data_IF_765014593247
#
_entry.id   IF_765014593247
#
_cell.length_a   1.000
_cell.length_b   1.000
_cell.length_c   1.000
_cell.angle_alpha   90.00
_cell.angle_beta   90.00
_cell.angle_gamma   90.00
#
_symmetry.space_group_name_H-M   'P 1'
#
loop_
_entity.id
_entity.type
_entity.pdbx_description
1 polymer ?
#
# COMPACT_ATOMS: atom_id res chain seq x y z
N UNK A 1 -46.29 24.97 14.62
CA UNK A 1 -45.46 25.17 13.56
C UNK A 1 -44.31 26.12 14.07
N UNK A 2 -43.04 25.38 14.48
CA UNK A 2 -41.65 25.71 14.53
C UNK A 2 -41.09 25.64 13.03
N UNK A 3 -40.87 26.74 12.33
CA UNK A 3 -39.45 26.32 10.95
C UNK A 3 -38.16 26.33 11.18
N UNK A 4 -37.88 25.29 11.56
CA UNK A 4 -36.23 24.70 12.27
C UNK A 4 -35.20 25.95 10.74
N UNK A 5 -34.50 26.54 10.99
CA UNK A 5 -33.73 26.95 9.78
C UNK A 5 -32.63 25.83 9.64
N UNK A 6 -32.40 25.34 8.70
CA UNK A 6 -31.39 24.90 7.78
C UNK A 6 -30.18 25.83 8.04
N UNK A 7 -28.74 25.44 8.67
CA UNK A 7 -27.84 25.67 8.06
C UNK A 7 -27.11 25.11 7.18
N UNK A 8 -26.34 26.44 6.10
CA UNK A 8 -25.73 25.34 4.87
C UNK A 8 -24.69 24.14 4.98
N UNK A 9 -24.49 23.48 4.40
CA UNK A 9 -23.86 22.59 4.02
C UNK A 9 -22.28 22.88 3.41
N UNK A 10 -21.11 23.01 4.39
CA UNK A 10 -20.06 23.85 4.18
C UNK A 10 -19.72 23.10 2.40
N UNK A 11 -19.24 24.21 1.26
CA UNK A 11 -18.66 23.68 0.32
C UNK A 11 -17.29 22.35 0.02
N UNK A 12 -17.23 21.92 -0.19
CA UNK A 12 -15.88 21.28 -0.20
C UNK A 12 -14.76 22.01 -1.20
N UNK A 13 -14.29 22.72 -0.25
CA UNK A 13 -12.77 23.29 -0.88
C UNK A 13 -12.04 22.48 -2.13
N UNK A 14 -12.39 22.99 -3.25
CA UNK A 14 -11.85 22.04 -4.44
C UNK A 14 -10.18 22.43 -4.54
N UNK A 15 -9.34 21.38 -4.27
CA UNK A 15 -7.93 21.24 -3.91
C UNK A 15 -7.49 21.39 -5.19
N UNK A 16 -6.92 22.37 -5.87
CA UNK A 16 -6.55 22.79 -6.99
C UNK A 16 -5.37 21.34 -7.58
N UNK A 17 -5.90 20.86 -8.69
CA UNK A 17 -5.40 19.85 -9.40
C UNK A 17 -3.51 20.30 -9.56
N UNK A 18 -2.78 19.54 -8.84
CA UNK A 18 -1.37 20.53 -8.68
C UNK A 18 -0.74 20.83 -9.94
N UNK A 19 0.12 21.15 -9.95
CA UNK A 19 1.26 22.00 -11.29
C UNK A 19 1.97 21.33 -10.74
N UNK A 20 2.57 20.39 -11.50
CA UNK A 20 3.86 20.21 -11.50
C UNK A 20 4.85 20.36 -10.85
N UNK A 21 5.25 20.32 -9.57
CA UNK A 21 6.23 20.60 -8.82
C UNK A 21 7.33 19.97 -9.13
N UNK A 22 8.42 20.64 -9.85
CA UNK A 22 9.77 20.57 -10.50
C UNK A 22 10.58 19.85 -9.22
N UNK A 23 10.97 18.31 -9.54
CA UNK A 23 11.56 17.33 -8.80
C UNK A 23 12.54 18.01 -7.93
N UNK A 24 12.62 19.43 -7.68
CA UNK A 24 13.55 19.87 -6.67
C UNK A 24 12.92 19.54 -5.49
N UNK A 25 12.86 18.00 -4.68
CA UNK A 25 13.23 17.99 -3.37
C UNK A 25 13.70 19.25 -2.47
N UNK A 26 13.26 20.10 -2.00
CA UNK A 26 14.01 21.35 -1.74
C UNK A 26 14.98 20.87 -1.02
N UNK A 27 16.32 20.85 -1.33
CA UNK A 27 17.40 20.84 -1.01
C UNK A 27 17.80 22.18 -0.35
N UNK A 28 17.57 22.60 0.69
CA UNK A 28 18.08 24.08 1.61
C UNK A 28 18.86 23.27 2.53
N UNK A 29 20.29 23.18 2.18
CA UNK A 29 21.34 23.55 3.43
C UNK A 29 21.21 23.18 4.39
N UNK A 30 22.53 21.99 4.42
CA UNK A 30 23.21 21.08 5.30
C UNK A 30 22.29 20.39 6.41
N UNK A 31 21.88 19.95 6.42
CA UNK A 31 20.68 18.85 7.16
C UNK A 31 20.55 17.22 6.45
N UNK A 32 21.15 16.65 7.53
CA UNK A 32 20.89 14.86 7.03
C UNK A 32 19.19 14.23 6.85
N UNK A 33 18.90 13.54 5.58
CA UNK A 33 17.54 13.45 6.03
C UNK A 33 17.19 12.24 7.18
N UNK A 34 16.02 12.50 7.88
CA UNK A 34 15.42 11.77 9.14
C UNK A 34 15.55 10.23 8.95
N UNK A 35 16.04 9.54 9.58
CA UNK A 35 16.50 7.85 9.67
C UNK A 35 15.04 7.48 10.22
N UNK A 36 15.05 6.28 9.19
CA UNK A 36 13.37 5.41 9.54
C UNK A 36 13.92 3.92 9.36
N UNK A 37 12.69 3.82 9.92
CA UNK A 37 12.73 2.30 10.22
C UNK A 37 12.00 1.06 8.92
N UNK A 38 12.41 0.01 8.45
CA UNK A 38 11.74 -0.71 7.22
C UNK A 38 10.69 -1.57 8.00
N UNK A 39 9.63 -2.30 8.11
CA UNK A 39 8.45 -3.36 7.54
C UNK A 39 8.57 -3.59 6.13
N UNK A 40 9.10 -4.77 6.46
CA UNK A 40 8.33 -5.80 5.44
C UNK A 40 7.58 -7.00 5.29
N UNK A 41 6.31 -7.45 4.81
CA UNK A 41 5.58 -8.13 5.16
C UNK A 41 5.82 -9.32 3.97
N UNK A 42 6.23 -10.63 4.72
CA UNK A 42 6.34 -11.37 3.79
C UNK A 42 5.97 -13.05 3.78
N UNK A 43 5.15 -13.02 2.40
CA UNK A 43 4.54 -15.01 2.64
C UNK A 43 5.55 -15.92 2.14
N UNK A 44 5.18 -16.75 2.26
CA UNK A 44 6.21 -18.35 1.50
C UNK A 44 6.58 -17.84 0.07
N UNK A 45 4.86 -17.81 -0.51
CA UNK A 45 5.22 -17.29 -1.95
C UNK A 45 6.42 -16.21 -2.56
N UNK A 46 6.39 -15.37 -1.10
CA UNK A 46 7.76 -14.21 -1.83
C UNK A 46 9.26 -14.67 -1.38
N UNK A 47 9.24 -15.44 -0.43
CA UNK A 47 10.69 -15.51 0.03
C UNK A 47 11.95 -16.02 -1.46
N UNK A 48 11.33 -16.29 -2.65
CA UNK A 48 12.13 -16.09 -4.11
C UNK A 48 12.74 -14.77 -4.19
N UNK A 49 12.01 -13.69 -3.70
CA UNK A 49 12.21 -12.25 -4.58
C UNK A 49 12.71 -11.20 -3.09
N UNK A 50 12.48 -12.24 -1.92
CA UNK A 50 12.45 -11.70 -0.78
C UNK A 50 14.31 -10.36 -0.59
N UNK A 51 14.92 -11.06 -1.04
CA UNK A 51 16.97 -10.37 -0.87
C UNK A 51 16.66 -9.30 -1.87
N UNK A 52 15.94 -9.82 -3.21
CA UNK A 52 16.21 -8.26 -4.01
C UNK A 52 15.10 -7.06 -3.67
N UNK A 53 14.22 -7.76 -2.68
CA UNK A 53 13.19 -6.47 -2.12
C UNK A 53 14.31 -5.42 -0.98
N UNK A 54 14.66 -6.35 -0.10
CA UNK A 54 15.94 -5.58 0.86
C UNK A 54 16.47 -4.97 0.33
N UNK A 55 17.59 -5.67 -0.28
CA UNK A 55 18.54 -5.11 -1.13
C UNK A 55 18.55 -3.54 -1.72
N UNK A 56 17.07 -3.81 -2.62
CA UNK A 56 16.44 -2.02 -3.21
C UNK A 56 16.24 -1.43 -1.90
N UNK A 57 15.34 -1.82 -0.89
CA UNK A 57 15.45 -0.93 0.29
C UNK A 57 16.55 -0.13 0.60
N UNK A 58 17.52 -1.30 1.17
CA UNK A 58 19.07 -0.69 1.66
C UNK A 58 19.86 0.27 0.50
N UNK A 59 20.10 -0.16 -0.79
CA UNK A 59 20.34 0.39 -1.40
C UNK A 59 20.05 1.77 -2.61
N UNK A 60 18.41 2.14 -2.10
CA UNK A 60 17.97 3.12 -3.02
C UNK A 60 17.14 3.89 -1.90
N UNK A 61 17.12 3.74 -0.25
CA UNK A 61 16.51 4.85 0.22
C UNK A 61 17.51 5.42 0.54
N UNK A 62 17.21 6.63 0.33
CA UNK A 62 18.11 8.41 0.57
C UNK A 62 18.06 8.84 2.21
N UNK A 63 16.91 8.13 2.75
CA UNK A 63 16.71 8.12 4.25
C UNK A 63 17.76 6.93 5.09
N UNK A 64 18.42 7.04 5.87
CA UNK A 64 19.28 6.32 6.57
C UNK A 64 18.20 5.12 7.14
N UNK A 65 18.39 3.85 6.51
CA UNK A 65 17.43 2.56 7.38
C UNK A 65 18.21 2.24 8.32
N UNK A 66 18.01 2.72 9.48
CA UNK A 66 18.32 1.86 10.93
C UNK A 66 17.98 0.84 10.92
N UNK A 67 16.68 0.02 10.66
CA UNK A 67 16.47 -1.10 11.00
C UNK A 67 15.16 -2.13 9.54
N UNK A 68 15.52 -3.03 9.06
CA UNK A 68 14.77 -3.65 8.43
C UNK A 68 14.00 -4.58 9.02
N UNK A 69 12.76 -5.14 9.62
CA UNK A 69 12.11 -5.65 10.50
C UNK A 69 11.07 -6.40 9.01
N UNK A 70 11.70 -7.63 8.71
CA UNK A 70 10.86 -8.68 8.26
C UNK A 70 10.14 -9.66 8.87
N UNK A 71 9.11 -9.56 8.53
CA UNK A 71 7.53 -9.74 9.09
C UNK A 71 6.83 -11.35 8.50
N UNK A 72 7.38 -12.52 8.80
CA UNK A 72 7.10 -13.93 8.35
C UNK A 72 6.69 -14.85 9.46
N UNK A 73 5.89 -15.80 8.99
CA UNK A 73 5.97 -16.89 9.68
C UNK A 73 7.18 -18.05 9.89
N UNK A 74 7.93 -17.81 8.79
CA UNK A 74 9.31 -18.74 8.48
C UNK A 74 9.93 -17.96 7.79
N UNK A 75 11.13 -18.08 8.09
CA UNK A 75 12.14 -18.26 7.72
C UNK A 75 12.93 -19.30 6.36
N UNK A 76 13.38 -18.25 5.53
CA UNK A 76 14.42 -19.29 4.30
C UNK A 76 15.49 -19.90 5.41
N UNK A 77 15.86 -21.08 4.92
CA UNK A 77 17.34 -21.85 5.77
C UNK A 77 18.62 -21.05 5.95
N UNK A 78 18.12 -19.93 4.90
CA UNK A 78 19.58 -19.39 4.96
C UNK A 78 19.62 -18.02 6.25
N UNK A 79 20.27 -17.84 6.68
CA UNK A 79 20.16 -16.52 7.61
C UNK A 79 20.25 -15.37 6.85
N UNK A 80 19.38 -14.25 7.42
CA UNK A 80 19.45 -13.02 7.10
C UNK A 80 20.79 -12.39 7.70
N UNK A 81 21.42 -12.71 8.27
CA UNK A 81 22.59 -12.02 8.81
C UNK A 81 23.53 -11.80 7.85
N UNK A 82 23.71 -12.79 6.77
CA UNK A 82 24.45 -13.06 5.44
C UNK A 82 23.94 -11.80 4.46
N UNK A 83 23.17 -11.28 4.51
CA UNK A 83 22.30 -9.97 4.47
C UNK A 83 23.15 -8.35 4.33
N UNK A 84 22.48 -8.32 5.55
CA UNK A 84 22.87 -7.22 6.32
C UNK A 84 22.73 -7.03 7.50
N UNK A 85 23.53 -6.40 8.60
CA UNK A 85 23.31 -6.46 10.13
C UNK A 85 22.00 -6.11 10.60
N UNK A 86 21.69 -5.29 9.74
CA UNK A 86 20.16 -4.45 9.95
C UNK A 86 19.14 -5.11 9.89
N UNK A 87 18.95 -5.96 9.31
CA UNK A 87 18.04 -7.09 8.79
C UNK A 87 17.55 -8.15 10.07
N UNK A 88 16.50 -7.88 10.71
CA UNK A 88 15.98 -8.98 11.43
C UNK A 88 14.44 -9.28 11.35
N UNK A 89 14.83 -10.69 11.74
CA UNK A 89 12.99 -11.30 11.88
C UNK A 89 11.99 -10.90 12.65
N UNK A 90 11.00 -11.12 12.70
CA UNK A 90 10.07 -11.21 13.15
C UNK A 90 8.84 -11.95 12.88
N UNK A 91 8.29 -12.88 13.85
CA UNK A 91 7.54 -14.35 13.53
C UNK A 91 6.06 -13.28 13.98
N UNK A 92 5.61 -13.73 12.36
CA UNK A 92 4.07 -13.35 12.56
C UNK A 92 3.10 -13.74 13.24
N UNK A 93 3.23 -14.65 13.91
CA UNK A 93 2.69 -15.66 14.59
C UNK A 93 2.63 -14.52 15.84
N UNK A 94 3.64 -13.74 16.48
CA UNK A 94 3.58 -12.73 17.73
C UNK A 94 3.02 -11.50 17.27
N UNK A 95 2.01 -11.52 16.13
CA UNK A 95 1.53 -10.14 15.69
C UNK A 95 0.41 -10.30 16.54
N UNK A 96 -0.54 -8.91 16.58
CA UNK A 96 -2.02 -8.77 18.03
C UNK A 96 -2.70 -8.06 16.99
N UNK A 97 -3.78 -8.63 16.36
CA UNK A 97 -4.41 -10.00 16.14
C UNK A 97 -3.13 -10.56 15.26
N UNK A 98 -3.03 -11.86 15.42
CA UNK A 98 -2.64 -13.05 14.58
C UNK A 98 -3.58 -13.41 13.58
N UNK A 99 -3.26 -14.03 12.53
CA UNK A 99 -4.05 -14.52 11.20
C UNK A 99 -4.91 -14.84 11.42
N UNK A 100 -4.64 -16.15 12.76
CA UNK A 100 -5.65 -17.18 13.48
C UNK A 100 -6.90 -16.25 14.10
N UNK A 101 -6.17 -15.29 14.68
CA UNK A 101 -7.52 -14.45 15.31
C UNK A 101 -8.34 -13.82 14.73
N UNK A 102 -8.00 -13.01 13.91
CA UNK A 102 -8.47 -12.57 12.27
C UNK A 102 -9.23 -13.88 11.60
N UNK A 103 -9.09 -15.04 11.50
CA UNK A 103 -9.84 -16.28 10.69
C UNK A 103 -11.24 -15.98 11.34
N UNK A 104 -10.76 -16.24 13.02
CA UNK A 104 -11.67 -16.76 14.31
C UNK A 104 -12.86 -15.75 14.22
N UNK A 105 -12.26 -14.29 14.27
CA UNK A 105 -13.18 -13.51 14.02
C UNK A 105 -14.49 -13.23 12.64
N UNK A 106 -13.67 -13.12 11.57
CA UNK A 106 -14.49 -13.27 10.35
C UNK A 106 -14.82 -14.44 10.67
N UNK A 107 -15.22 -16.02 11.00
CA UNK A 107 -16.11 -16.79 11.62
C UNK A 107 -17.27 -16.67 12.16
N UNK A 108 -17.11 -15.61 13.16
CA UNK A 108 -18.12 -15.50 14.28
C UNK A 108 -18.93 -14.26 13.46
N UNK A 109 -18.55 -13.36 12.10
CA UNK A 109 -19.18 -12.79 12.01
C UNK A 109 -20.05 -13.48 10.89
N UNK A 110 -19.78 -14.41 10.24
CA UNK A 110 -20.85 -15.11 9.22
C UNK A 110 -19.98 -14.82 7.49
N UNK A 111 -18.36 -14.31 8.32
CA UNK A 111 -17.95 -14.19 6.46
C UNK A 111 -17.13 -14.89 6.27
N UNK A 112 -16.79 -14.88 5.24
CA UNK A 112 -15.31 -15.76 4.77
C UNK A 112 -14.35 -15.78 5.73
N UNK A 113 -13.73 -17.31 5.71
CA UNK A 113 -11.83 -16.76 6.58
C UNK A 113 -10.94 -17.05 5.87
N UNK A 114 -11.86 -17.21 4.71
CA UNK A 114 -10.42 -17.57 3.29
C UNK A 114 -9.52 -16.50 3.43
N UNK A 115 -10.59 -15.17 3.29
CA UNK A 115 -9.72 -14.21 3.67
C UNK A 115 -8.65 -13.28 4.57
N UNK A 116 -8.72 -14.53 5.43
CA UNK A 116 -8.35 -13.95 6.87
C UNK A 116 -6.53 -13.17 6.52
N UNK A 117 -5.73 -14.14 5.99
CA UNK A 117 -4.36 -13.91 5.55
C UNK A 117 -4.48 -12.31 4.67
N UNK A 118 -5.54 -12.22 4.01
CA UNK A 118 -5.19 -10.65 3.31
C UNK A 118 -5.32 -9.37 4.39
N UNK A 119 -6.60 -9.86 5.11
CA UNK A 119 -7.04 -8.92 5.93
C UNK A 119 -6.02 -8.61 7.28
N UNK A 120 -5.38 -9.45 7.52
CA UNK A 120 -3.99 -10.08 8.56
C UNK A 120 -2.90 -9.33 7.92
N UNK A 121 -2.39 -8.96 6.59
CA UNK A 121 -1.30 -8.16 6.07
C UNK A 121 -2.16 -6.76 6.16
N UNK A 122 -3.10 -6.33 5.91
CA UNK A 122 -3.51 -5.23 6.02
C UNK A 122 -3.40 -4.88 7.78
N UNK A 123 -3.70 -5.23 8.54
CA UNK A 123 -3.89 -4.96 9.80
C UNK A 123 -2.08 -5.06 10.27
N UNK A 124 -1.18 -5.81 10.01
CA UNK A 124 -0.27 -5.89 10.18
C UNK A 124 0.80 -4.58 9.71
N UNK A 125 0.42 -4.19 8.53
CA UNK A 125 0.57 -3.12 8.33
C UNK A 125 0.39 -1.49 9.06
N UNK A 126 -0.99 -1.60 9.54
CA UNK A 126 -1.27 -0.25 9.78
C UNK A 126 -1.01 -0.43 11.34
N UNK A 127 -0.10 -1.41 12.44
CA UNK A 127 0.21 -1.72 13.75
C UNK A 127 1.67 -2.20 13.64
N UNK A 128 2.22 -1.72 12.06
CA UNK A 128 3.62 -2.21 11.79
C UNK A 128 4.49 -1.66 13.18
N UNK A 129 3.86 -0.69 13.94
CA UNK A 129 4.89 -0.25 15.59
C UNK A 129 4.96 -1.39 16.45
N UNK A 130 4.13 -1.54 16.05
CA UNK A 130 3.53 -3.28 17.32
C UNK A 130 4.90 -4.36 17.26
N UNK A 131 5.48 -4.64 15.98
CA UNK A 131 6.40 -5.69 15.37
C UNK A 131 7.82 -5.08 15.74
N UNK A 132 8.00 -3.74 15.98
CA UNK A 132 8.92 -3.08 16.01
C UNK A 132 9.84 -2.52 17.63
N UNK A 133 11.19 -2.48 17.87
CA UNK A 133 11.59 -2.08 19.25
C UNK A 133 10.96 -1.28 19.89
N UNK A 134 11.33 -0.83 21.09
CA UNK A 134 11.36 0.52 21.57
C UNK A 134 12.45 1.41 20.81
N UNK A 135 11.88 2.94 21.29
CA UNK A 135 13.14 3.92 20.48
C UNK A 135 13.35 4.16 18.98
N UNK A 136 11.99 3.12 18.41
CA UNK A 136 11.82 3.18 17.13
C UNK A 136 11.51 4.66 15.84
N UNK A 137 12.34 4.83 14.94
CA UNK A 137 12.06 6.24 14.73
C UNK A 137 10.17 7.11 14.59
N UNK A 138 10.15 7.95 14.26
CA UNK A 138 8.58 8.66 14.06
C UNK A 138 8.09 7.69 12.75
N UNK A 139 8.92 7.26 11.74
CA UNK A 139 8.52 7.91 10.22
C UNK A 139 9.25 5.96 9.82
N UNK A 140 8.03 5.00 9.63
CA UNK A 140 8.37 3.80 9.38
C UNK A 140 7.82 3.37 7.71
N UNK A 141 8.63 3.08 7.06
CA UNK A 141 8.89 2.43 5.82
C UNK A 141 8.52 1.01 5.48
N UNK A 142 6.40 0.86 4.99
CA UNK A 142 6.12 -0.39 4.93
C UNK A 142 6.67 -0.66 3.50
N UNK A 143 6.70 -1.94 3.07
CA UNK A 143 7.03 -2.57 2.04
C UNK A 143 6.28 -3.78 1.67
N UNK A 144 5.91 -4.04 0.78
CA UNK A 144 4.99 -5.53 0.31
C UNK A 144 6.91 -5.94 -0.38
N UNK A 145 6.65 -7.50 -0.09
CA UNK A 145 7.65 -8.69 -0.09
C UNK A 145 8.20 -8.59 -1.74
N UNK A 146 7.21 -8.64 -2.47
CA UNK A 146 6.99 -8.58 -3.76
C UNK A 146 7.53 -7.57 -4.89
N UNK A 147 7.44 -6.28 -4.04
CA UNK A 147 8.35 -4.99 -4.74
C UNK A 147 10.10 -4.73 -4.34
N UNK A 148 10.23 -3.85 -5.80
CA UNK A 148 11.45 -3.62 -5.47
C UNK A 148 11.67 -1.99 -6.09
N UNK A 149 13.04 -1.06 -5.18
CA UNK A 149 13.11 -0.17 -5.78
C UNK A 149 14.10 -0.29 -6.65
N UNK A 150 14.24 0.40 -7.49
CA UNK A 150 15.45 0.41 -8.73
C UNK A 150 15.81 2.04 -8.95
N UNK A 151 15.56 2.97 -8.11
CA UNK A 151 16.06 4.07 -7.92
C UNK A 151 16.11 4.91 -7.27
N UNK A 152 17.21 5.78 -6.48
CA UNK A 152 17.25 6.34 -5.16
C UNK A 152 15.79 7.37 -4.93
N UNK A 153 15.47 6.72 -3.76
CA UNK A 153 13.73 7.72 -3.21
C UNK A 153 14.31 8.26 -1.79
N UNK A 154 13.31 9.56 -1.54
CA UNK A 154 13.58 10.14 -0.03
C UNK A 154 11.81 9.71 0.35
N UNK A 155 11.73 8.87 1.46
CA UNK A 155 10.04 8.83 1.94
C UNK A 155 10.35 9.71 2.89
N UNK A 156 11.45 10.08 3.92
CA UNK A 156 10.96 11.67 4.83
C UNK A 156 11.75 12.57 4.06
N UNK A 157 11.11 13.78 3.57
CA UNK A 157 11.83 15.16 3.30
C UNK A 157 12.80 15.67 4.44
N UNK A 158 13.58 16.41 3.91
CA UNK A 158 14.59 16.96 5.03
C UNK A 158 13.72 18.24 5.97
N UNK A 159 12.53 18.08 6.27
CA UNK A 159 11.90 19.22 6.75
C UNK A 159 10.76 18.31 7.75
N UNK A 160 11.13 16.93 7.37
CA UNK A 160 10.31 16.08 8.40
C UNK A 160 8.67 15.76 7.98
N UNK A 161 8.21 16.12 6.84
CA UNK A 161 6.92 15.67 6.36
C UNK A 161 7.31 13.92 5.47
N UNK A 162 6.61 13.50 5.73
CA UNK A 162 6.13 11.98 4.98
C UNK A 162 5.80 12.39 3.60
N UNK A 163 6.82 11.47 2.65
CA UNK A 163 6.57 11.62 1.50
C UNK A 163 5.43 10.41 0.89
N UNK A 164 4.27 10.44 0.61
CA UNK A 164 3.16 9.50 -0.05
C UNK A 164 3.26 9.57 -1.27
N UNK A 165 3.10 8.25 -1.91
CA UNK A 165 2.53 8.24 -3.29
C UNK A 165 1.30 8.40 -3.44
N UNK A 166 0.97 9.12 -4.42
CA UNK A 166 0.07 8.65 -5.14
C UNK A 166 -0.97 7.76 -5.56
N UNK A 167 -0.44 6.58 -5.96
CA UNK A 167 -0.40 4.91 -6.49
C UNK A 167 -1.67 5.35 -6.89
N UNK A 168 -2.16 3.98 -7.48
CA UNK A 168 -3.37 3.78 -8.57
C UNK A 168 -4.38 4.64 -8.65
N UNK A 169 -5.17 4.91 -9.75
CA UNK A 169 -6.20 5.86 -9.72
C UNK A 169 -7.77 4.85 -8.96
N UNK A 170 -8.12 5.37 -8.26
CA UNK A 170 -9.31 4.89 -7.36
C UNK A 170 -10.65 4.23 -8.32
N UNK A 171 -10.73 4.80 -9.95
CA UNK A 171 -10.72 4.29 -11.06
C UNK A 171 -9.85 4.06 -12.15
N UNK A 172 -9.93 2.94 -12.82
CA UNK A 172 -8.89 2.65 -13.98
C UNK A 172 -9.34 3.40 -15.02
N UNK A 173 -8.77 4.42 -15.25
CA UNK A 173 -8.92 5.14 -17.03
C UNK A 173 -7.82 5.16 -17.40
N UNK A 174 -7.44 4.07 -18.78
CA UNK A 174 -6.41 4.05 -19.19
C UNK A 174 -5.89 4.89 -20.18
N UNK A 175 -4.52 5.07 -20.53
CA UNK A 175 -4.09 5.88 -21.53
C UNK A 175 -4.24 7.91 -20.56
N UNK A 176 -4.53 8.07 -19.69
CA UNK A 176 -4.99 9.64 -18.94
C UNK A 176 -4.46 9.58 -17.95
N UNK A 177 -4.29 10.96 -17.46
CA UNK A 177 -3.89 10.81 -16.51
C UNK A 177 -4.98 11.81 -15.52
N UNK A 178 -6.42 12.07 -16.32
CA UNK A 178 -7.63 13.20 -15.48
C UNK A 178 -7.97 12.07 -14.83
N UNK A 179 -8.10 11.80 -13.77
CA UNK A 179 -8.98 10.99 -12.69
C UNK A 179 -9.92 11.92 -11.87
N UNK A 180 -10.79 11.02 -11.62
CA UNK A 180 -12.41 11.39 -10.66
C UNK A 180 -12.31 10.74 -9.48
N UNK A 181 -12.85 10.46 -8.59
CA UNK A 181 -13.69 9.87 -7.63
C UNK A 181 -14.50 9.38 -8.01
N UNK A 182 -14.96 7.83 -7.91
CA UNK A 182 -15.85 7.34 -7.98
C UNK A 182 -17.14 7.43 -7.38
N UNK A 183 -18.13 7.12 -7.81
CA UNK A 183 -19.17 7.28 -6.96
C UNK A 183 -19.27 5.92 -5.97
N UNK A 184 -18.82 4.92 -6.10
CA UNK A 184 -18.19 3.61 -5.76
C UNK A 184 -17.27 2.95 -5.67
N UNK A 185 -16.85 2.72 -4.36
CA UNK A 185 -15.13 1.98 -4.18
C UNK A 185 -15.38 1.84 -2.68
N UNK A 186 -15.14 0.20 -2.50
CA UNK A 186 -15.37 -0.49 -1.58
C UNK A 186 -14.03 0.34 0.11
N UNK A 187 -12.86 0.45 -0.82
CA UNK A 187 -12.36 0.81 0.49
C UNK A 187 -12.76 2.30 0.96
N UNK A 188 -12.95 3.02 -0.05
CA UNK A 188 -13.40 4.52 0.20
C UNK A 188 -14.58 4.42 1.41
N UNK A 189 -15.43 3.60 1.20
CA UNK A 189 -16.66 2.86 2.02
C UNK A 189 -16.52 2.58 3.49
N UNK A 190 -15.73 1.32 3.65
CA UNK A 190 -15.37 1.01 4.61
C UNK A 190 -14.41 2.23 5.29
N UNK A 191 -12.94 2.84 4.93
CA UNK A 191 -12.53 3.73 5.54
C UNK A 191 -13.87 4.90 6.49
N UNK A 192 -14.76 5.37 5.25
CA UNK A 192 -16.19 5.97 5.59
C UNK A 192 -16.89 5.88 6.88
N UNK A 193 -17.34 4.23 6.66
CA UNK A 193 -17.39 3.50 8.17
C UNK A 193 -16.64 3.46 8.96
N UNK A 194 -15.42 2.84 8.97
CA UNK A 194 -14.33 3.07 10.01
C UNK A 194 -14.17 4.56 11.05
N UNK A 195 -14.14 5.48 10.45
CA UNK A 195 -13.36 6.95 11.17
C UNK A 195 -14.71 8.01 10.63
N UNK A 196 -15.64 8.04 11.73
CA UNK A 196 -16.42 9.43 11.42
C UNK A 196 -16.12 10.94 10.82
N UNK A 197 -16.19 10.89 9.59
CA UNK A 197 -16.01 12.33 9.05
C UNK A 197 -14.64 12.28 7.72
N UNK A 198 -14.01 10.68 8.10
CA UNK A 198 -12.72 10.37 6.63
C UNK A 198 -13.65 10.84 5.61
N UNK A 199 -13.03 11.46 5.34
CA UNK A 199 -13.23 11.84 3.02
C UNK A 199 -11.90 11.34 2.38
N UNK A 200 -12.24 11.01 1.27
CA UNK A 200 -11.02 11.17 0.37
C UNK A 200 -10.95 12.28 0.14
N UNK A 201 -9.50 12.66 -0.40
CA UNK A 201 -8.94 14.11 -0.57
C UNK A 201 -8.90 14.33 -2.29
N UNK A 202 -8.61 12.95 -3.05
CA UNK A 202 -8.37 13.02 -4.36
C UNK A 202 -8.60 11.58 -4.84
N UNK A 203 -8.63 11.54 -6.35
CA UNK A 203 -8.72 10.58 -7.16
C UNK A 203 -7.55 9.05 -7.02
N UNK A 204 -6.78 9.11 -6.26
CA UNK A 204 -5.49 8.26 -5.65
C UNK A 204 -5.57 7.40 -4.53
N UNK A 205 -5.73 6.40 -5.08
CA UNK A 205 -5.44 4.99 -3.97
C UNK A 205 -4.36 5.56 -3.00
N UNK A 206 -3.30 5.69 -3.09
CA UNK A 206 -1.86 5.31 -2.02
C UNK A 206 -1.48 4.37 -2.52
N UNK A 207 -2.35 3.09 -3.24
CA UNK A 207 -1.32 1.55 -3.29
C UNK A 207 -0.38 1.88 -4.23
N UNK A 208 0.60 1.43 -3.63
CA UNK A 208 2.03 1.73 -4.52
C UNK A 208 2.94 0.74 -4.27
N UNK A 209 2.44 -0.34 -3.21
CA UNK A 209 3.29 -1.74 -2.72
C UNK A 209 4.25 -1.00 -1.65
N UNK A 210 4.39 0.13 -1.33
CA UNK A 210 4.81 0.77 -0.52
C UNK A 210 4.85 2.47 0.21
N UNK A 211 4.69 2.59 1.61
CA UNK A 211 3.97 3.68 2.24
C UNK A 211 4.74 3.71 3.23
N UNK A 212 5.09 4.94 3.66
CA UNK A 212 5.75 5.84 4.67
C UNK A 212 4.57 6.02 5.72
N UNK A 213 4.48 5.41 7.05
CA UNK A 213 3.72 5.65 7.90
C UNK A 213 4.39 6.05 8.99
N UNK A 214 3.77 7.75 9.47
CA UNK A 214 3.71 8.45 11.08
C UNK A 214 3.44 7.72 11.85
N UNK A 215 4.06 7.72 12.85
CA UNK A 215 3.89 7.01 14.05
C UNK A 215 2.53 7.96 15.04
N UNK A 216 2.59 9.21 14.60
CA UNK A 216 1.21 10.16 15.36
C UNK A 216 0.09 9.75 14.43
N UNK A 217 0.65 9.47 13.17
CA UNK A 217 -1.14 9.55 12.17
C UNK A 217 -1.50 8.37 12.26
N UNK A 218 -0.70 7.39 12.52
CA UNK A 218 -1.00 5.93 12.75
C UNK A 218 -2.00 5.66 14.02
N UNK A 219 -1.31 6.52 15.05
CA UNK A 219 -2.13 6.70 16.45
C UNK A 219 -3.46 7.35 16.64
N UNK A 220 -3.73 8.18 15.65
CA UNK A 220 -4.96 9.07 15.36
C UNK A 220 -5.97 8.21 14.59
N UNK A 221 -5.33 7.45 13.68
CA UNK A 221 -6.29 6.89 12.85
C UNK A 221 -7.06 5.14 14.24
N UNK A 222 -6.50 5.01 14.36
CA UNK A 222 -6.70 3.52 15.88
C UNK A 222 -7.68 4.34 17.06
N UNK A 223 -6.85 5.31 17.70
CA UNK A 223 -7.70 6.01 18.50
C UNK A 223 -9.31 6.31 18.28
N UNK A 224 -9.88 7.15 17.08
CA UNK A 224 -10.55 7.28 16.62
C UNK A 224 -11.18 6.18 16.25
N UNK A 225 -10.58 5.67 15.12
CA UNK A 225 -11.44 4.16 15.28
C UNK A 225 -12.31 3.36 16.44
N UNK A 226 -11.41 3.33 17.27
CA UNK A 226 -11.65 2.81 18.96
C UNK A 226 -12.95 3.64 19.38
N UNK A 227 -12.63 4.76 19.71
CA UNK A 227 -13.44 6.08 19.91
C UNK A 227 -14.68 5.54 19.28
N UNK A 228 -14.76 5.54 18.28
CA UNK A 228 -16.28 5.30 17.11
C UNK A 228 -17.17 3.87 17.30
N UNK A 229 -16.32 2.86 17.32
CA UNK A 229 -17.08 1.70 17.83
C UNK A 229 -16.83 0.46 18.97
N UNK A 230 -15.88 1.49 19.86
CA UNK A 230 -16.16 1.07 21.52
C UNK A 230 -15.53 -0.04 21.55
N UNK A 231 -14.64 -0.62 20.21
CA UNK A 231 -13.89 -2.13 20.29
C UNK A 231 -12.35 -1.76 20.02
N UNK A 232 -11.89 -2.71 20.06
CA UNK A 232 -10.18 -2.97 19.65
C UNK A 232 -10.14 -2.50 17.71
N UNK A 233 -8.90 -1.71 17.77
CA UNK A 233 -8.46 -1.28 15.99
C UNK A 233 -9.10 -2.06 15.16
N UNK A 234 -8.61 -3.43 15.17
CA UNK A 234 -8.52 -4.27 14.18
C UNK A 234 -10.18 -5.04 14.10
N UNK A 235 -10.67 -5.45 15.19
CA UNK A 235 -11.94 -5.72 14.88
C UNK A 235 -12.91 -4.40 14.33
N UNK A 236 -13.03 -3.45 14.78
CA UNK A 236 -13.47 -2.09 13.93
C UNK A 236 -13.45 -2.54 12.72
N UNK A 237 -12.21 -2.28 12.11
CA UNK A 237 -11.57 -2.18 11.27
C UNK A 237 -11.93 -3.77 10.02
N UNK A 238 -12.09 -4.74 10.52
CA UNK A 238 -12.28 -6.08 9.86
C UNK A 238 -14.30 -5.67 9.98
N UNK A 239 -15.03 -5.28 11.00
CA UNK A 239 -16.31 -5.06 11.12
C UNK A 239 -16.99 -4.10 9.92
N UNK A 240 -16.18 -3.06 9.46
CA UNK A 240 -16.15 -2.29 8.58
C UNK A 240 -15.84 -2.70 7.32
N UNK A 241 -15.39 -3.14 6.77
CA UNK A 241 -14.96 -4.09 5.83
C UNK A 241 -15.83 -4.64 5.16
N UNK A 242 -16.39 -4.53 3.81
CA UNK A 242 -17.09 -4.82 2.89
C UNK A 242 -17.23 -6.36 2.74
N UNK A 243 -18.04 -7.19 3.54
CA UNK A 243 -18.30 -8.77 3.05
C UNK A 243 -18.30 -9.40 2.00
N UNK A 244 -18.96 -8.43 1.16
CA UNK A 244 -19.18 -9.16 -0.07
C UNK A 244 -17.63 -9.12 -0.88
N UNK A 245 -16.69 -8.70 -0.85
CA UNK A 245 -15.39 -8.45 -1.50
C UNK A 245 -14.27 -9.12 -0.39
N UNK A 246 -13.13 -9.56 -1.57
CA UNK A 246 -12.11 -10.50 -0.86
C UNK A 246 -10.96 -9.13 -0.44
N UNK A 247 -11.04 -8.11 -1.36
CA UNK A 247 -10.64 -6.41 -0.49
C UNK A 247 -11.36 -5.40 -0.21
N UNK A 248 -12.19 -6.25 0.80
CA UNK A 248 -13.14 -5.07 2.04
C UNK A 248 -12.80 -4.15 2.48
N UNK A 249 -11.01 -4.23 2.49
CA UNK A 249 -10.88 -2.46 3.07
C UNK A 249 -9.06 -2.53 2.53
N UNK A 250 -8.58 -0.96 2.14
CA UNK A 250 -7.63 -0.68 2.14
C UNK A 250 -7.18 -0.13 3.56
N UNK A 251 -5.63 -0.46 3.87
CA UNK A 251 -4.88 0.23 4.90
C UNK A 251 -4.26 1.50 3.75
N UNK A 252 -3.81 1.32 2.84
CA UNK A 252 -3.10 2.37 1.81
C UNK A 252 -3.84 3.63 1.52
N UNK A 253 -5.23 3.26 1.20
CA UNK A 253 -6.55 3.91 1.24
C UNK A 253 -6.63 4.73 2.23
N UNK A 254 -7.25 4.28 3.10
CA UNK A 254 -7.60 4.70 4.92
C UNK A 254 -6.50 5.56 5.37
N UNK A 255 -5.16 5.51 5.53
CA UNK A 255 -4.14 5.85 6.05
C UNK A 255 -3.78 7.22 4.89
N UNK A 256 -3.69 7.04 3.35
CA UNK A 256 -2.98 8.12 2.65
C UNK A 256 -4.34 9.52 2.86
N UNK A 257 -5.23 9.20 2.65
CA UNK A 257 -6.70 10.62 2.65
C UNK A 257 -6.67 10.50 3.87
N UNK A 258 -6.55 10.07 4.97
CA UNK A 258 -6.58 10.45 6.60
C UNK A 258 -5.18 11.22 7.27
N UNK A 259 -4.52 10.70 6.18
CA UNK A 259 -3.13 11.57 6.71
C UNK A 259 -3.16 13.11 6.04
N UNK A 260 -3.19 13.12 4.51
CA UNK A 260 -3.07 14.18 3.75
C UNK A 260 -4.86 15.19 3.84
N UNK A 261 -5.54 14.55 4.58
CA UNK A 261 -7.14 15.42 5.03
C UNK A 261 -6.71 16.09 6.42
N UNK A 262 -5.68 15.01 7.72
CA UNK A 262 -6.17 15.84 9.09
C UNK A 262 -4.66 16.16 9.24
N UNK A 263 -3.94 15.87 8.53
CA UNK A 263 -2.24 16.12 8.63
C UNK A 263 -1.23 16.92 7.58
N UNK A 264 -2.34 17.87 7.18
CA UNK A 264 -1.28 17.87 5.10
C UNK A 264 -0.42 18.77 5.58
N UNK A 265 -0.08 19.20 6.53
CA UNK A 265 1.54 19.67 7.17
C UNK A 265 2.54 18.47 7.17
N UNK A 266 1.99 17.26 7.52
CA UNK A 266 3.11 16.51 7.43
C UNK A 266 2.91 15.43 6.78
N UNK A 267 2.55 15.64 5.63
CA UNK A 267 2.65 14.50 4.17
C UNK A 267 2.91 15.69 3.05
N UNK A 268 3.33 14.99 2.25
CA UNK A 268 3.87 15.49 0.96
C UNK A 268 3.30 14.23 -0.10
N UNK A 269 3.08 14.58 -0.97
CA UNK A 269 2.57 13.40 -2.39
C UNK A 269 3.73 13.55 -3.76
N UNK A 270 3.41 12.15 -4.30
CA UNK A 270 4.37 12.33 -5.49
C UNK A 270 3.79 11.02 -6.33
N UNK A 271 4.05 10.87 -7.23
CA UNK A 271 4.05 9.94 -8.55
C UNK A 271 5.01 9.36 -8.58
N UNK A 272 4.89 7.53 -8.19
CA UNK A 272 6.03 6.91 -8.47
C UNK A 272 6.22 6.14 -9.98
N UNK A 273 6.91 6.13 -10.89
CA UNK A 273 7.07 5.45 -11.75
C UNK A 273 7.02 4.12 -11.53
N UNK A 274 6.08 3.12 -11.94
CA UNK A 274 7.12 1.93 -11.61
C UNK A 274 5.80 0.72 -12.55
N UNK A 275 6.39 -0.28 -12.74
CA UNK A 275 5.33 -1.54 -13.37
C UNK A 275 5.14 -2.14 -12.58
N UNK A 276 4.03 -2.81 -12.33
CA UNK A 276 3.67 -4.53 -11.47
C UNK A 276 3.22 -5.21 -12.34
N UNK A 277 3.98 -6.34 -12.27
CA UNK A 277 3.42 -7.68 -13.11
C UNK A 277 2.86 -8.51 -11.95
N UNK A 278 1.32 -8.90 -12.42
CA UNK A 278 0.02 -8.99 -12.22
C UNK A 278 0.11 -10.63 -12.52
N UNK A 279 -0.07 -11.56 -11.74
CA UNK A 279 -0.37 -13.17 -12.28
C UNK A 279 -1.23 -13.94 -11.49
N UNK A 280 -1.31 -15.23 -11.93
CA UNK A 280 -1.86 -16.34 -11.15
C UNK A 280 -0.61 -16.99 -10.33
N UNK A 281 -1.23 -17.43 -8.74
CA UNK A 281 -0.42 -18.53 -8.67
C UNK A 281 -0.24 -19.67 -9.41
N UNK A 282 1.23 -20.45 -9.25
CA UNK A 282 1.04 -21.45 -10.00
C UNK A 282 2.29 -21.60 -10.60
N UNK A 283 2.73 -23.03 -11.07
CA UNK A 283 4.00 -23.24 -11.53
C UNK A 283 4.35 -22.15 -13.09
N UNK A 284 5.23 -21.77 -13.25
CA UNK A 284 5.42 -21.01 -14.46
C UNK A 284 5.57 -19.58 -14.07
N UNK A 285 5.68 -18.70 -14.96
CA UNK A 285 5.51 -17.33 -14.21
C UNK A 285 6.57 -16.84 -14.02
N UNK A 286 6.50 -15.00 -14.12
CA UNK A 286 7.46 -13.97 -13.76
C UNK A 286 8.29 -14.71 -11.82
N UNK A 287 9.55 -14.36 -11.86
CA UNK A 287 9.71 -13.98 -10.15
C UNK A 287 10.10 -12.66 -10.06
N UNK A 288 9.86 -12.01 -8.79
CA UNK A 288 10.36 -10.63 -8.56
C UNK A 288 12.15 -10.29 -9.25
N UNK A 289 13.23 -10.98 -9.02
CA UNK A 289 14.09 -11.18 -9.74
C UNK A 289 14.39 -11.19 -11.14
N UNK A 290 13.76 -11.91 -11.60
CA UNK A 290 13.41 -11.52 -13.43
C UNK A 290 12.73 -10.35 -13.44
N UNK A 291 12.04 -9.76 -13.04
CA UNK A 291 10.88 -8.42 -13.59
C UNK A 291 12.09 -7.32 -13.07
N UNK A 292 12.36 -7.58 -11.46
CA UNK A 292 14.18 -6.02 -11.52
C UNK A 292 15.13 -6.34 -12.79
N UNK A 293 15.23 -7.74 -13.14
CA UNK A 293 16.23 -7.47 -14.36
C UNK A 293 15.88 -6.75 -15.77
N UNK A 294 14.64 -7.36 -15.80
CA UNK A 294 13.94 -6.60 -17.04
C UNK A 294 13.94 -5.06 -16.98
N UNK A 295 13.53 -4.69 -15.69
CA UNK A 295 13.35 -2.82 -15.65
C UNK A 295 15.26 -2.39 -15.73
N UNK A 296 15.92 -3.20 -15.52
CA UNK A 296 17.70 -2.62 -15.48
C UNK A 296 17.76 -1.69 -17.05
N UNK A 297 18.22 -0.23 -16.28
CA UNK A 297 18.25 0.72 -17.71
C UNK A 297 17.08 1.61 -17.58
N UNK A 298 16.13 1.09 -17.31
CA UNK A 298 14.82 2.01 -17.81
C UNK A 298 14.80 3.20 -16.81
N UNK A 299 14.24 3.91 -16.71
CA UNK A 299 13.65 5.32 -16.30
C UNK A 299 12.48 5.20 -14.82
N UNK A 300 12.37 3.58 -14.55
CA UNK A 300 11.00 3.16 -13.77
C UNK A 300 12.26 3.54 -12.42
N UNK A 301 10.81 4.08 -11.04
CA UNK A 301 11.60 4.12 -9.83
C UNK A 301 11.13 2.72 -9.08
N UNK A 302 10.45 2.02 -9.57
CA UNK A 302 10.33 0.59 -9.04
C UNK A 302 9.29 -0.47 -9.86
N UNK A 303 9.53 -1.79 -9.29
CA UNK A 303 8.78 -2.56 -9.79
C UNK A 303 8.41 -3.80 -9.16
N UNK A 304 7.14 -4.18 -9.42
CA UNK A 304 6.38 -5.14 -8.30
C UNK A 304 5.88 -6.50 -9.38
N UNK A 305 6.17 -7.96 -8.25
CA UNK A 305 5.70 -8.78 -9.09
C UNK A 305 4.47 -9.87 -8.18
N UNK A 306 3.58 -9.29 -8.33
CA UNK A 306 2.64 -10.63 -7.76
C UNK A 306 1.39 -11.16 -8.07
N UNK A 307 1.95 -12.33 -7.07
CA UNK A 307 1.15 -13.42 -7.36
C UNK A 307 -0.34 -13.71 -6.72
N UNK A 308 -1.41 -14.17 -7.28
CA UNK A 308 -2.69 -14.02 -7.04
C UNK A 308 -3.45 -15.26 -6.81
N UNK A 309 -3.80 -16.05 -5.26
CA UNK A 309 -4.61 -17.04 -5.65
C UNK A 309 -5.91 -16.27 -5.75
N UNK A 310 -6.47 -17.56 -6.78
CA UNK A 310 -7.45 -17.44 -7.25
C UNK A 310 -7.60 -15.80 -8.26
N UNK A 311 -6.82 -15.55 -9.34
CA UNK A 311 -6.77 -14.65 -9.68
C UNK A 311 -7.78 -13.94 -11.04
N UNK A 312 -8.50 -15.24 -11.77
CA UNK A 312 -9.81 -15.01 -12.04
C UNK A 312 -10.97 -13.95 -11.35
N UNK A 313 -10.97 -14.89 -10.11
CA UNK A 313 -11.74 -13.99 -9.09
C UNK A 313 -11.40 -12.76 -8.64
N UNK A 314 -10.03 -13.08 -8.61
CA UNK A 314 -9.59 -11.39 -7.93
C UNK A 314 -9.99 -10.55 -9.25
N UNK A 315 -9.59 -10.47 -10.29
CA UNK A 315 -9.84 -9.57 -11.25
C UNK A 315 -11.31 -9.03 -11.46
N UNK A 316 -11.66 -10.28 -11.33
CA UNK A 316 -13.77 -10.01 -11.35
C UNK A 316 -14.55 -9.25 -10.49
N UNK A 317 -13.72 -8.72 -9.02
CA UNK A 317 -14.23 -8.90 -7.94
C UNK A 317 -13.53 -7.11 -7.77
N UNK A 318 -12.20 -6.81 -8.53
CA UNK A 318 -11.60 -5.29 -7.97
C UNK A 318 -12.78 -3.85 -8.55
N UNK A 319 -13.36 -3.12 -8.21
CA UNK A 319 -14.13 -2.41 -8.30
C UNK A 319 -13.70 -0.83 -9.13
N UNK A 320 -12.13 -1.19 -9.02
CA UNK A 320 -11.57 0.24 -9.73
C UNK A 320 -11.46 -0.35 -11.17
N UNK A 321 -11.22 -1.36 -11.44
CA UNK A 321 -11.29 -1.96 -12.95
C UNK A 321 -12.81 -1.49 -13.53
N UNK A 322 -12.71 -0.94 -14.48
CA UNK A 322 -14.13 -0.80 -14.85
C UNK A 322 -14.91 -2.24 -15.80
N UNK A 323 -16.06 -2.19 -16.20
CA UNK A 323 -16.39 -3.44 -16.38
C UNK A 323 -16.42 -4.25 -17.83
N UNK A 324 -15.48 -3.37 -18.90
CA UNK A 324 -15.43 -3.62 -20.01
C UNK A 324 -13.82 -3.55 -20.13
N UNK A 325 -13.19 -3.35 -19.58
CA UNK A 325 -11.81 -3.75 -19.30
C UNK A 325 -11.51 -4.98 -18.70
N UNK A 326 -12.44 -5.11 -17.68
CA UNK A 326 -12.56 -6.46 -16.68
C UNK A 326 -13.30 -7.88 -17.55
N UNK A 327 -14.27 -7.68 -18.52
CA UNK A 327 -14.27 -8.66 -19.36
C UNK A 327 -12.87 -8.81 -20.40
N UNK A 328 -12.06 -7.73 -20.78
CA UNK A 328 -11.67 -8.05 -21.46
C UNK A 328 -9.88 -9.46 -20.64
N UNK A 329 -9.72 -8.48 -19.36
CA UNK A 329 -8.92 -9.18 -18.64
C UNK A 329 -8.94 -10.50 -18.09
N UNK A 330 -10.32 -10.33 -17.73
CA UNK A 330 -10.87 -12.02 -17.06
C UNK A 330 -10.94 -12.90 -18.24
N UNK A 331 -11.14 -12.68 -19.71
CA UNK A 331 -11.50 -13.63 -20.94
C UNK A 331 -10.14 -14.54 -21.09
N UNK A 332 -8.96 -14.06 -20.96
CA UNK A 332 -8.02 -15.32 -20.73
C UNK A 332 -6.91 -14.47 -19.64
N UNK A 333 -7.15 -15.39 -18.61
CA UNK A 333 -6.19 -14.77 -17.51
C UNK A 333 -4.35 -14.85 -17.75
N UNK A 334 -3.87 -13.99 -18.30
CA UNK A 334 -3.06 -14.21 -18.67
C UNK A 334 -1.77 -13.26 -17.85
N UNK A 335 -0.51 -12.95 -17.53
CA UNK A 335 0.08 -12.32 -16.86
C UNK A 335 -0.02 -10.83 -17.13
N UNK A 336 -0.31 -9.62 -16.48
CA UNK A 336 -0.61 -8.42 -17.06
C UNK A 336 0.76 -8.26 -16.17
N UNK A 337 1.13 -6.39 -17.44
CA UNK A 337 1.78 -5.62 -16.91
C UNK A 337 1.37 -4.21 -17.00
N UNK A 338 1.10 -3.59 -15.35
CA UNK A 338 0.60 -2.62 -15.29
C UNK A 338 1.42 -1.64 -15.12
N UNK A 339 1.81 -0.48 -16.31
CA UNK A 339 2.57 0.66 -15.92
C UNK A 339 1.99 2.06 -15.33
N UNK A 340 2.27 2.02 -14.36
CA UNK A 340 2.09 3.68 -13.91
C UNK A 340 3.17 4.64 -14.34
N UNK A 341 2.60 5.68 -14.99
CA UNK A 341 3.91 7.09 -15.20
C UNK A 341 3.27 8.15 -15.35
N UNK A 342 3.56 8.88 -13.99
CA UNK A 342 2.84 10.63 -13.77
C UNK A 342 1.55 10.37 -13.55
N UNK A 343 0.86 9.41 -12.87
CA UNK A 343 -0.51 9.31 -12.91
C UNK A 343 -0.81 8.36 -14.36
N UNK A 344 -0.48 7.99 -15.45
CA UNK A 344 -1.11 7.90 -16.19
C UNK A 344 -0.78 5.94 -16.40
N UNK A 345 -2.28 5.14 -16.33
CA UNK A 345 -2.09 4.13 -16.17
C UNK A 345 -2.10 3.34 -17.65
N UNK A 346 -1.19 2.30 -17.60
CA UNK A 346 -1.50 1.41 -19.14
C UNK A 346 -1.13 0.03 -18.82
N UNK A 347 -2.17 -0.67 -19.83
CA UNK A 347 -2.20 -2.33 -19.14
C UNK A 347 -1.73 -3.10 -20.54
N UNK A 348 -0.70 -4.25 -20.43
CA UNK A 348 -0.28 -5.15 -21.22
C UNK A 348 -0.10 -6.49 -21.22
N UNK A 349 -0.04 -7.04 -21.80
CA UNK A 349 0.49 -8.68 -21.70
C UNK A 349 1.47 -8.94 -21.27
N UNK A 350 2.08 -9.60 -19.73
CA UNK A 350 3.25 -9.78 -19.67
C UNK A 350 3.77 -10.97 -20.25
N UNK A 351 4.66 -11.12 -21.39
CA UNK A 351 5.13 -12.01 -22.23
C UNK A 351 6.95 -12.44 -21.98
N UNK A 352 7.31 -13.57 -21.89
CA UNK A 352 8.71 -13.88 -21.99
C UNK A 352 9.41 -13.37 -23.43
N UNK A 353 10.38 -13.28 -23.72
CA UNK A 353 11.33 -12.29 -23.07
C UNK A 353 10.63 -10.87 -22.39
N UNK A 354 10.08 -10.50 -21.25
CA UNK A 354 10.18 -9.34 -20.48
C UNK A 354 10.72 -8.19 -21.48
N UNK A 355 10.09 -7.42 -21.21
CA UNK A 355 10.58 -6.25 -21.57
C UNK A 355 9.88 -5.30 -21.02
N UNK A 356 10.37 -3.82 -20.30
CA UNK A 356 10.03 -3.07 -19.54
C UNK A 356 10.44 -1.43 -19.39
N UNK A 357 11.34 -1.57 -21.08
CA UNK A 357 11.68 0.00 -21.01
C UNK A 357 10.47 0.83 -21.49
#
# INVERSE_FOLDING_TARGET
>A
MLCQVQQPLATPLAYPASEAADERLMGHRGGELPPISVVILAAEKDMAGLDVCIRGVLARSLNPVELVQVVAQRLPARSFDDLDSRVVWFDERSCAPSSRDVREYLRGLGRDPSTASWYFQQLAKLQCFDALPAGTPEHVLVVDADFVFLRDMAFVDGQGPSVLPYGYPLSWRLNTRVHRLPDHHTALEAAGRLIPGWLPVDAYSGMQHHMVFDRTILGEIIQRAQKAHGIPFWQAFLRTADPCKWTGASEYVLYRHFAARFFPERVRHRHVDAVDVIQAQGHGGFVLPEVAAAAEGSSLHAVGCHRFLHYAERLATMDYIPADLRRTVCAEPTPLQLRLDGGLLTIRNAVPPLTLA
#
